data_IF_124096688203
#
_entry.id   IF_124096688203
#
_cell.length_a   1.000
_cell.length_b   1.000
_cell.length_c   1.000
_cell.angle_alpha   90.00
_cell.angle_beta   90.00
_cell.angle_gamma   90.00
#
_symmetry.space_group_name_H-M   'P 1'
#
loop_
_entity.id
_entity.type
_entity.pdbx_description
1 polymer ?
#
# COMPACT_ATOMS: atom_id res chain seq x y z
N UNK A 1 5.66 -5.58 -24.28
CA UNK A 1 6.84 -4.53 -23.60
C UNK A 1 5.80 -4.69 -22.18
N UNK A 2 6.22 -5.52 -20.91
CA UNK A 2 5.79 -5.31 -19.65
C UNK A 2 6.24 -4.02 -18.80
N UNK A 3 5.28 -3.11 -18.78
CA UNK A 3 5.82 -2.32 -17.76
C UNK A 3 5.19 -2.77 -16.67
N UNK A 4 6.84 -2.83 -15.67
CA UNK A 4 6.20 -2.74 -14.53
C UNK A 4 5.44 -2.00 -13.57
N UNK A 5 4.64 -2.12 -13.53
CA UNK A 5 3.59 -1.24 -12.58
C UNK A 5 3.90 -1.76 -10.99
N UNK A 6 3.96 -0.22 -10.27
CA UNK A 6 4.99 -0.26 -9.06
C UNK A 6 4.38 0.98 -8.25
N UNK A 7 4.42 1.36 -7.47
CA UNK A 7 3.77 2.44 -6.12
C UNK A 7 2.09 2.38 -6.68
N UNK A 8 1.89 3.36 -6.41
CA UNK A 8 0.26 3.81 -6.71
C UNK A 8 -0.70 3.18 -7.87
N UNK A 9 -0.03 3.08 -8.70
CA UNK A 9 -0.34 2.49 -10.24
C UNK A 9 -0.50 1.27 -9.84
N UNK A 10 0.18 0.10 -9.39
CA UNK A 10 -0.09 -0.78 -8.88
C UNK A 10 -1.33 -1.77 -7.82
N UNK A 11 -1.10 -0.31 -6.97
CA UNK A 11 -2.69 -0.93 -5.83
C UNK A 11 -3.98 -0.40 -7.00
N UNK A 12 -3.99 0.92 -7.98
CA UNK A 12 -4.98 0.99 -8.94
C UNK A 12 -5.00 -0.24 -10.08
N UNK A 13 -4.18 -0.54 -10.51
CA UNK A 13 -4.38 -2.05 -11.14
C UNK A 13 -5.09 -2.87 -10.63
N UNK A 14 -4.83 -3.33 -9.11
CA UNK A 14 -5.21 -4.67 -8.15
C UNK A 14 -6.41 -4.34 -8.03
N UNK A 15 -6.88 -3.23 -7.53
CA UNK A 15 -8.59 -2.46 -7.38
C UNK A 15 -9.22 -3.22 -8.97
N UNK A 16 -8.72 -2.64 -9.87
CA UNK A 16 -9.43 -2.53 -11.31
C UNK A 16 -9.51 -4.22 -11.72
N UNK A 17 -9.00 -4.87 -11.07
CA UNK A 17 -8.92 -6.34 -11.38
C UNK A 17 -9.29 -6.65 -9.96
N UNK A 18 -10.43 -6.23 -8.73
CA UNK A 18 -11.13 -6.73 -7.72
C UNK A 18 -10.40 -7.25 -7.07
N UNK A 19 -9.16 -7.04 -6.59
CA UNK A 19 -8.72 -7.42 -5.33
C UNK A 19 -9.18 -6.97 -4.29
N UNK A 20 -10.12 -7.28 -3.42
CA UNK A 20 -10.92 -6.64 -2.39
C UNK A 20 -9.63 -5.78 -0.83
N UNK A 21 -8.87 -6.61 -0.48
CA UNK A 21 -8.10 -6.29 0.23
C UNK A 21 -6.83 -6.14 -0.02
N UNK A 22 -6.17 -5.12 -0.93
CA UNK A 22 -4.90 -4.80 -0.56
C UNK A 22 -4.19 -3.58 0.62
N UNK A 23 -3.13 -4.25 1.07
CA UNK A 23 -2.41 -4.19 1.75
C UNK A 23 -1.90 -2.84 1.57
N UNK A 24 -1.71 -1.65 1.81
CA UNK A 24 -1.07 -0.07 1.48
C UNK A 24 -0.16 0.59 2.40
N UNK A 25 0.88 0.76 2.23
CA UNK A 25 1.34 1.82 3.07
C UNK A 25 1.12 3.47 2.59
N UNK A 26 0.01 4.35 2.93
CA UNK A 26 -0.39 5.67 2.87
C UNK A 26 0.17 6.61 2.82
N UNK A 27 0.28 7.48 2.43
CA UNK A 27 0.68 8.86 2.54
C UNK A 27 0.01 10.03 1.90
N UNK A 28 -0.29 11.20 2.45
CA UNK A 28 -1.19 12.32 2.57
C UNK A 28 0.49 13.61 1.67
N UNK A 29 1.38 13.15 2.08
CA UNK A 29 2.65 14.16 1.44
C UNK A 29 3.13 13.69 0.11
N UNK A 30 3.84 12.46 0.02
CA UNK A 30 4.19 12.75 -0.89
C UNK A 30 4.90 10.95 -1.10
N UNK A 31 5.02 10.44 -2.39
CA UNK A 31 5.38 8.96 -2.68
C UNK A 31 6.49 8.77 -2.22
N UNK A 32 7.65 9.63 -1.73
CA UNK A 32 8.80 9.04 -1.07
C UNK A 32 8.14 8.65 0.35
N UNK A 33 7.50 9.77 1.20
CA UNK A 33 7.04 9.31 2.15
C UNK A 33 6.44 7.89 2.83
N UNK A 34 5.67 7.73 1.37
CA UNK A 34 5.16 6.35 1.52
C UNK A 34 6.56 5.30 1.74
N UNK A 35 7.70 5.43 0.81
CA UNK A 35 8.69 4.42 0.77
C UNK A 35 9.29 4.67 1.84
N UNK A 36 9.60 5.58 2.81
CA UNK A 36 9.81 6.23 3.94
C UNK A 36 9.46 5.31 5.41
N UNK A 37 7.85 5.52 5.18
CA UNK A 37 7.02 4.58 5.89
C UNK A 37 7.34 3.22 5.61
N UNK A 38 7.17 2.61 4.28
CA UNK A 38 7.78 1.38 4.21
C UNK A 38 8.63 0.70 4.80
N UNK A 39 9.74 1.68 5.01
CA UNK A 39 10.76 1.21 5.49
C UNK A 39 11.02 1.46 6.73
N UNK A 40 10.43 2.18 7.52
CA UNK A 40 10.50 2.22 8.52
C UNK A 40 9.43 1.63 9.70
N UNK A 41 8.85 0.57 8.83
CA UNK A 41 7.40 -0.24 9.29
C UNK A 41 6.58 0.62 10.22
N UNK A 42 5.89 2.20 9.86
CA UNK A 42 5.26 2.85 10.60
C UNK A 42 3.74 2.04 10.21
N UNK A 43 3.21 1.34 10.95
CA UNK A 43 1.84 0.95 10.93
C UNK A 43 1.02 1.73 11.07
N UNK A 44 1.30 3.06 11.66
CA UNK A 44 0.24 3.64 11.44
C UNK A 44 -0.57 4.10 10.03
N UNK A 45 0.28 4.13 9.18
CA UNK A 45 0.59 4.35 7.45
C UNK A 45 0.10 3.15 6.95
N UNK A 46 -0.14 2.05 7.71
CA UNK A 46 -0.36 0.96 6.92
C UNK A 46 -1.91 0.67 6.66
N UNK A 47 -2.69 0.78 5.63
CA UNK A 47 -4.17 1.00 5.36
C UNK A 47 -4.63 -0.65 4.65
N UNK A 48 -5.89 -0.90 4.65
CA UNK A 48 -6.44 -1.70 3.87
C UNK A 48 -6.87 -0.90 2.79
N UNK A 49 -6.64 -0.86 1.55
CA UNK A 49 -7.24 0.10 0.46
C UNK A 49 -8.73 -1.17 0.07
N UNK A 50 -9.68 -0.72 -0.42
CA UNK A 50 -10.94 -1.38 -1.01
C UNK A 50 -11.20 -0.66 -1.93
N UNK A 51 -10.85 0.81 -2.20
CA UNK A 51 -11.72 1.15 -3.70
C UNK A 51 -10.89 2.55 -3.65
N UNK A 52 -10.24 3.05 -5.36
CA UNK A 52 -9.85 4.26 -5.58
C UNK A 52 -11.41 5.15 -6.28
N UNK A 53 -11.43 5.87 -5.71
CA UNK A 53 -12.61 6.98 -6.01
C UNK A 53 -11.63 8.84 -5.78
N UNK A 54 -12.52 9.45 -6.99
CA UNK A 54 -12.27 10.91 -7.11
C UNK A 54 -10.60 11.09 -7.36
N UNK A 55 -9.63 10.17 -7.67
CA UNK A 55 -8.33 10.48 -7.59
C UNK A 55 -7.46 9.74 -6.29
N UNK A 56 -8.77 9.54 -5.60
CA UNK A 56 -8.23 9.31 -3.67
C UNK A 56 -8.27 7.52 -3.76
N UNK A 57 -7.29 6.71 -3.28
CA UNK A 57 -7.53 5.60 -1.73
C UNK A 57 -8.67 5.61 -1.26
N UNK A 58 -9.36 5.04 -1.13
CA UNK A 58 -10.29 4.47 -0.31
C UNK A 58 -10.06 3.91 0.55
N UNK A 59 -9.81 3.85 2.06
CA UNK A 59 -9.56 2.83 2.96
C UNK A 59 -10.73 2.32 3.67
N UNK A 60 -10.74 0.78 4.41
CA UNK A 60 -12.03 0.11 5.05
C UNK A 60 -12.44 1.34 6.22
N UNK A 61 -11.02 1.91 6.49
CA UNK A 61 -12.16 2.37 7.93
C UNK A 61 -12.16 4.18 7.66
N UNK A 62 -12.45 4.29 6.19
CA UNK A 62 -13.45 5.43 5.92
C UNK A 62 -12.56 6.90 5.64
N UNK A 63 -11.12 6.70 5.78
CA UNK A 63 -10.17 7.50 5.40
C UNK A 63 -9.35 7.18 3.60
N UNK A 64 -9.54 8.57 3.13
CA UNK A 64 -9.08 8.76 1.75
C UNK A 64 -7.37 9.18 1.65
N UNK A 65 -7.06 8.84 0.97
CA UNK A 65 -5.88 9.11 0.88
C UNK A 65 -4.79 9.11 -0.80
N UNK A 66 -4.00 10.21 -1.06
CA UNK A 66 -3.61 10.55 -2.55
C UNK A 66 -2.35 9.61 -2.79
N UNK A 67 -1.65 9.09 -2.44
CA UNK A 67 -0.83 8.02 -2.55
C UNK A 67 -0.84 6.62 -1.47
N UNK A 68 -0.64 5.62 -2.61
CA UNK A 68 -1.26 4.48 -2.28
C UNK A 68 -0.50 3.20 -2.23
N UNK A 69 0.54 2.50 -1.81
CA UNK A 69 1.66 2.00 -2.28
C UNK A 69 1.50 0.67 -1.87
N UNK A 70 1.42 -0.62 -2.48
CA UNK A 70 0.70 -2.06 -2.11
C UNK A 70 2.01 -2.36 -1.19
N UNK A 71 1.80 -3.20 -0.31
CA UNK A 71 2.97 -3.91 0.83
C UNK A 71 2.72 -5.38 0.89
N UNK A 72 3.81 -6.55 0.71
CA UNK A 72 3.60 -7.58 0.77
C UNK A 72 3.57 -7.56 2.72
N UNK A 73 2.90 -7.61 3.64
CA UNK A 73 3.17 -8.19 4.83
C UNK A 73 3.74 -9.86 4.90
N UNK A 74 4.65 -10.29 5.16
CA UNK A 74 5.42 -11.60 5.17
C UNK A 74 5.70 -12.03 6.52
N UNK A 75 5.10 -12.76 7.47
CA UNK A 75 5.37 -13.28 8.77
C UNK A 75 7.10 -13.20 8.31
N UNK A 76 7.99 -13.04 9.94
CA UNK A 76 9.51 -13.42 9.64
C UNK A 76 9.41 -14.49 10.91
N UNK A 77 10.12 -15.47 10.04
CA UNK A 77 10.24 -16.84 10.50
C UNK A 77 11.52 -16.56 11.54
N UNK A 78 11.96 -17.75 12.28
CA UNK A 78 12.93 -17.61 13.12
C UNK A 78 14.04 -17.26 12.56
N UNK A 79 14.24 -18.48 11.30
CA UNK A 79 15.49 -18.39 10.29
C UNK A 79 15.77 -16.83 9.75
N UNK A 80 14.74 -16.03 9.49
CA UNK A 80 15.00 -14.48 9.18
C UNK A 80 15.49 -13.55 10.10
N UNK A 81 15.84 -13.85 11.61
CA UNK A 81 15.69 -13.21 12.35
C UNK A 81 16.93 -13.50 13.26
N UNK A 82 17.72 -14.86 12.82
CA UNK A 82 18.81 -15.37 12.96
C UNK A 82 18.77 -16.51 14.62
N UNK A 83 17.05 -16.53 14.84
CA UNK A 83 16.58 -17.26 16.42
C UNK A 83 16.52 -18.24 16.22
#
# INVERSE_FOLDING_TARGET
MGFELTGSDLTRAMLERGDEQVWCAVSNESEQDVINTIKNIDINFMMHIVAFEDECFLCEEGGTWKYAVPIKKAELSQNEVGL
#
